data_IF_113781900695
#
_entry.id   IF_113781900695
#
_cell.length_a   1.000
_cell.length_b   1.000
_cell.length_c   1.000
_cell.angle_alpha   90.00
_cell.angle_beta   90.00
_cell.angle_gamma   90.00
#
_symmetry.space_group_name_H-M   'P 1'
#
loop_
_entity.id
_entity.type
_entity.pdbx_description
1 polymer ?
#
# COMPACT_ATOMS: atom_id res chain seq x y z
N UNK A 1 7.08 -30.35 -22.30
CA UNK A 1 6.01 -30.17 -21.00
C UNK A 1 4.87 -29.14 -21.42
N UNK A 2 3.44 -28.83 -21.51
CA UNK A 2 2.78 -28.42 -22.02
C UNK A 2 2.63 -26.75 -21.99
N UNK A 3 2.55 -26.18 -22.82
CA UNK A 3 2.38 -24.38 -22.98
C UNK A 3 1.34 -23.96 -21.90
N UNK A 4 0.25 -24.71 -21.73
CA UNK A 4 -0.58 -24.87 -20.67
C UNK A 4 -0.30 -24.70 -19.70
N UNK A 5 0.49 -26.27 -18.78
CA UNK A 5 0.52 -26.11 -17.80
C UNK A 5 1.60 -25.13 -16.97
N UNK A 6 2.12 -24.33 -17.84
CA UNK A 6 2.69 -23.37 -17.46
C UNK A 6 2.21 -22.02 -17.44
N UNK A 7 1.10 -21.66 -18.26
CA UNK A 7 0.36 -21.02 -18.42
C UNK A 7 -0.75 -21.06 -17.06
N UNK A 8 -1.42 -22.07 -16.74
CA UNK A 8 -2.12 -22.23 -15.79
C UNK A 8 -1.18 -21.87 -14.14
N UNK A 9 -0.22 -22.58 -14.19
CA UNK A 9 0.74 -22.27 -13.09
C UNK A 9 1.19 -20.70 -12.63
N UNK A 10 1.37 -19.93 -13.54
CA UNK A 10 1.78 -18.46 -13.75
C UNK A 10 0.07 -17.75 -13.12
N UNK A 11 -0.42 -18.23 -13.69
CA UNK A 11 -2.28 -17.45 -13.39
C UNK A 11 -2.72 -17.95 -12.37
N UNK A 12 -2.44 -19.21 -11.58
CA UNK A 12 -2.71 -19.26 -10.28
C UNK A 12 -1.70 -18.75 -9.42
N UNK A 13 -0.12 -18.83 -9.75
CA UNK A 13 0.22 -17.78 -8.65
C UNK A 13 -0.01 -16.05 -8.79
N UNK A 14 0.14 -15.58 -9.55
CA UNK A 14 -0.41 -14.22 -9.67
C UNK A 14 -1.60 -13.98 -9.28
N UNK A 15 -2.91 -14.75 -9.71
CA UNK A 15 -4.03 -14.89 -9.04
C UNK A 15 -4.03 -15.23 -7.22
N UNK A 16 -3.55 -16.28 -6.94
CA UNK A 16 -3.09 -16.28 -4.96
C UNK A 16 -2.40 -14.96 -4.81
N UNK A 17 -1.41 -14.38 -5.56
CA UNK A 17 -0.97 -13.49 -5.49
C UNK A 17 -1.25 -12.09 -4.63
N UNK A 18 -2.78 -11.65 -5.60
CA UNK A 18 -3.46 -10.81 -5.52
C UNK A 18 -4.70 -10.58 -4.74
N UNK A 19 -5.19 -12.33 -4.01
CA UNK A 19 -6.39 -13.09 -3.49
C UNK A 19 -6.08 -12.94 -2.01
N UNK A 20 -5.12 -13.45 -2.05
CA UNK A 20 -4.23 -13.89 -0.42
C UNK A 20 -4.10 -12.64 0.34
N UNK A 21 -3.37 -11.43 0.32
CA UNK A 21 -3.45 -9.74 0.59
C UNK A 21 -4.75 -9.46 0.72
N UNK A 22 -5.85 -9.99 -0.26
CA UNK A 22 -7.14 -9.23 0.30
C UNK A 22 -8.18 -10.04 1.29
N UNK A 23 -7.75 -11.61 1.70
CA UNK A 23 -8.15 -11.95 2.18
C UNK A 23 -7.35 -11.68 3.48
N UNK A 24 -6.77 -11.68 3.56
CA UNK A 24 -5.22 -11.50 4.93
C UNK A 24 -5.78 -9.80 5.65
N UNK A 25 -5.87 -8.47 4.39
CA UNK A 25 -6.43 -7.19 5.34
C UNK A 25 -7.51 -7.54 5.38
N UNK A 26 -8.39 -8.84 5.10
CA UNK A 26 -10.14 -8.38 5.62
C UNK A 26 -10.42 -9.22 6.92
N UNK A 27 -8.77 -10.33 7.20
CA UNK A 27 -8.90 -10.44 8.52
C UNK A 27 -8.45 -9.29 9.93
N UNK A 28 -8.02 -8.37 9.02
CA UNK A 28 -7.60 -7.29 10.27
C UNK A 28 -8.95 -6.30 10.85
N UNK A 29 -10.11 -6.51 9.78
CA UNK A 29 -11.44 -5.96 10.07
C UNK A 29 -11.93 -6.05 11.77
N UNK A 30 -12.17 -6.92 11.79
CA UNK A 30 -12.78 -7.58 13.61
C UNK A 30 -11.43 -7.48 14.58
N UNK A 31 -10.23 -6.96 14.15
CA UNK A 31 -9.03 -6.79 15.44
C UNK A 31 -9.23 -5.02 15.54
N UNK A 32 -9.76 -4.00 14.18
CA UNK A 32 -10.01 -3.17 14.24
C UNK A 32 -11.05 -2.06 14.78
N UNK A 33 -12.20 -3.13 14.53
CA UNK A 33 -13.58 -3.14 15.16
C UNK A 33 -13.73 -3.15 16.61
N UNK A 34 -13.10 -4.38 17.07
CA UNK A 34 -12.50 -4.28 18.33
C UNK A 34 -11.75 -3.78 19.50
N UNK A 35 -10.78 -3.26 19.06
CA UNK A 35 -9.92 -2.70 19.36
C UNK A 35 -9.97 -0.79 19.40
N UNK A 36 -10.74 0.15 18.28
CA UNK A 36 -10.78 1.26 18.25
C UNK A 36 -12.10 1.65 18.33
N UNK A 37 -12.50 2.57 19.14
CA UNK A 37 -13.60 3.35 19.29
C UNK A 37 -14.48 3.61 17.97
N UNK A 38 -15.72 3.63 17.61
CA UNK A 38 -16.09 3.62 16.60
C UNK A 38 -15.61 4.85 15.73
N UNK A 39 -15.33 5.99 16.36
CA UNK A 39 -14.60 7.25 15.59
C UNK A 39 -13.36 7.08 15.08
N UNK A 40 -12.60 6.45 15.58
CA UNK A 40 -11.37 6.02 15.35
C UNK A 40 -11.68 5.24 13.73
N UNK A 41 -12.21 4.13 14.45
CA UNK A 41 -12.31 3.07 13.01
C UNK A 41 -12.90 4.19 12.04
N UNK A 42 -13.61 5.12 12.14
CA UNK A 42 -14.55 6.02 11.07
C UNK A 42 -13.31 6.67 10.47
N UNK A 43 -12.47 7.13 10.86
CA UNK A 43 -11.12 8.18 10.41
C UNK A 43 -10.83 6.98 9.71
N UNK A 44 -9.82 5.80 10.35
CA UNK A 44 -9.30 5.09 9.41
C UNK A 44 -10.33 4.27 7.90
N UNK A 45 -11.64 4.44 7.54
CA UNK A 45 -12.26 3.97 7.19
C UNK A 45 -12.52 5.10 5.83
N UNK A 46 -12.07 6.24 6.24
CA UNK A 46 -12.20 7.56 5.23
C UNK A 46 -10.94 7.53 4.65
N UNK A 47 -9.68 7.23 5.62
CA UNK A 47 -8.34 7.27 4.84
C UNK A 47 -7.87 6.39 4.02
N UNK A 48 -8.97 4.75 4.37
CA UNK A 48 -8.73 3.94 3.70
C UNK A 48 -9.63 4.01 2.09
N UNK A 49 -10.41 4.63 2.02
CA UNK A 49 -11.65 5.05 0.81
C UNK A 49 -10.71 5.80 -0.22
N UNK A 50 -9.78 7.00 0.49
CA UNK A 50 -9.23 8.09 0.26
C UNK A 50 -7.88 7.54 -0.70
N UNK A 51 -7.64 6.23 0.08
CA UNK A 51 -6.04 5.53 -0.48
C UNK A 51 -6.53 5.05 -2.11
N UNK A 52 -8.07 4.24 -1.94
CA UNK A 52 -8.16 3.60 -2.59
C UNK A 52 -8.79 4.37 -4.19
N UNK A 53 -9.22 5.29 -4.03
CA UNK A 53 -9.67 7.00 -4.63
C UNK A 53 -8.34 7.17 -5.65
N UNK A 54 -7.37 7.46 -4.68
CA UNK A 54 -5.96 8.46 -5.14
C UNK A 54 -5.06 7.52 -5.56
N UNK A 55 -5.41 5.82 -5.56
CA UNK A 55 -4.24 4.94 -6.28
C UNK A 55 -5.01 4.87 -7.18
N UNK A 56 -6.20 4.90 -8.01
CA UNK A 56 -6.55 4.60 -9.30
C UNK A 56 -6.42 6.25 -9.71
N UNK A 57 -6.57 7.28 -9.77
CA UNK A 57 -6.15 8.65 -10.18
C UNK A 57 -4.58 8.37 -10.62
N UNK A 58 -3.77 8.39 -9.62
CA UNK A 58 -2.82 7.79 -9.35
C UNK A 58 -1.74 6.91 -10.34
N UNK A 59 -2.47 5.62 -10.66
CA UNK A 59 -2.46 5.11 -11.57
C UNK A 59 -2.65 5.45 -13.01
N UNK A 60 -3.43 6.09 -13.42
CA UNK A 60 -3.93 6.60 -15.14
C UNK A 60 -3.83 5.93 -15.78
N UNK A 61 -4.16 4.70 -15.86
CA UNK A 61 -3.78 3.44 -16.69
C UNK A 61 -2.51 3.52 -17.15
N UNK A 62 -1.70 3.41 -16.05
CA UNK A 62 0.23 3.23 -16.49
C UNK A 62 0.19 1.86 -16.70
N UNK A 63 -0.15 0.72 -15.71
CA UNK A 63 0.08 -0.37 -15.91
C UNK A 63 -0.30 -1.15 -17.26
N UNK A 64 -1.44 -0.74 -18.13
CA UNK A 64 -1.96 -1.23 -19.25
C UNK A 64 -1.32 -0.87 -20.54
N UNK A 65 -0.53 1.01 -20.25
CA UNK A 65 -0.15 1.25 -20.81
C UNK A 65 1.17 0.97 -21.19
N UNK A 66 1.79 1.10 -19.96
CA UNK A 66 3.32 0.06 -19.90
C UNK A 66 2.95 -1.34 -20.48
N UNK A 67 2.23 -2.29 -20.70
CA UNK A 67 1.95 -3.77 -21.27
C UNK A 67 2.04 -3.28 -22.48
N UNK A 68 1.43 -2.53 -23.48
CA UNK A 68 0.83 -2.63 -24.41
C UNK A 68 2.21 -1.78 -25.21
N UNK A 69 2.94 -1.35 -24.97
CA UNK A 69 4.10 -0.34 -25.17
C UNK A 69 5.53 -1.57 -25.15
N UNK A 70 5.04 -2.22 -24.30
CA UNK A 70 6.50 -3.01 -23.92
C UNK A 70 6.52 -4.49 -25.04
N UNK A 71 4.98 -4.95 -25.22
CA UNK A 71 4.80 -5.95 -26.49
C UNK A 71 4.83 -5.21 -27.92
N UNK A 72 4.84 -4.32 -28.02
CA UNK A 72 5.22 -3.73 -29.56
C UNK A 72 6.14 -2.48 -29.99
N UNK A 73 7.11 -2.43 -28.76
CA UNK A 73 7.63 -1.53 -29.10
C UNK A 73 9.19 -2.28 -29.48
N UNK A 74 10.35 -2.65 -30.16
CA UNK A 74 11.87 -2.99 -29.79
C UNK A 74 12.14 -2.83 -28.78
N UNK A 75 12.30 -1.39 -28.52
CA UNK A 75 13.10 -0.85 -27.33
C UNK A 75 12.67 -1.05 -26.28
N UNK A 76 12.42 -2.31 -25.07
CA UNK A 76 12.02 -2.37 -23.99
C UNK A 76 12.24 -1.80 -22.98
N UNK A 77 13.75 -1.36 -23.02
CA UNK A 77 14.74 -0.42 -22.01
C UNK A 77 13.74 0.78 -21.87
N UNK A 78 13.73 1.52 -23.37
CA UNK A 78 13.26 2.93 -23.41
C UNK A 78 11.54 3.09 -22.92
N UNK A 79 11.00 2.18 -22.66
CA UNK A 79 9.54 1.55 -22.56
C UNK A 79 9.44 1.70 -20.86
N UNK A 80 10.06 1.03 -20.60
CA UNK A 80 10.43 1.10 -19.25
C UNK A 80 11.15 2.28 -18.08
N UNK A 81 12.05 2.84 -18.70
CA UNK A 81 12.70 4.33 -18.32
C UNK A 81 11.59 5.44 -18.42
N UNK A 82 10.96 5.46 -19.83
CA UNK A 82 10.03 6.72 -20.10
C UNK A 82 8.63 6.40 -19.13
N UNK A 83 8.05 5.46 -18.75
CA UNK A 83 7.50 4.71 -17.84
C UNK A 83 7.18 5.19 -16.67
N UNK A 84 8.77 4.92 -16.11
CA UNK A 84 9.02 4.97 -14.67
C UNK A 84 9.28 6.56 -14.41
N UNK A 85 10.13 7.60 -15.30
CA UNK A 85 10.09 9.12 -15.57
C UNK A 85 9.00 9.47 -15.33
N UNK A 86 7.99 9.00 -16.10
CA UNK A 86 6.38 9.52 -16.37
C UNK A 86 5.67 9.33 -14.95
N UNK A 87 5.90 7.86 -14.47
CA UNK A 87 4.72 8.15 -12.99
C UNK A 87 5.67 8.65 -11.53
N UNK A 88 7.11 8.82 -11.85
CA UNK A 88 8.12 10.01 -10.74
C UNK A 88 7.75 10.61 -10.66
N UNK A 89 7.59 11.63 -12.09
CA UNK A 89 7.24 13.14 -12.17
C UNK A 89 5.62 13.14 -11.23
N UNK A 90 4.84 12.47 -11.71
CA UNK A 90 3.40 12.54 -11.81
C UNK A 90 2.84 12.81 -9.79
N UNK A 91 4.01 11.91 -9.66
CA UNK A 91 3.96 11.36 -8.00
C UNK A 91 4.21 12.52 -7.54
N UNK A 92 5.46 12.75 -7.82
CA UNK A 92 6.13 13.86 -7.18
C UNK A 92 5.52 15.24 -7.17
N UNK A 93 4.57 15.88 -7.99
CA UNK A 93 3.56 16.92 -8.66
C UNK A 93 2.53 16.49 -7.78
N UNK A 94 2.02 15.45 -7.42
CA UNK A 94 1.20 15.02 -6.38
C UNK A 94 1.36 15.37 -5.23
N UNK A 95 2.75 14.85 -4.97
CA UNK A 95 2.80 14.77 -3.08
C UNK A 95 2.99 16.32 -3.18
N UNK A 96 4.10 17.28 -3.80
CA UNK A 96 4.07 18.79 -3.38
C UNK A 96 2.65 19.13 -3.36
N UNK A 97 1.83 19.09 -4.52
CA UNK A 97 0.13 19.70 -4.82
C UNK A 97 -0.45 19.14 -3.17
N UNK A 98 -0.54 17.74 -3.03
CA UNK A 98 -1.48 17.45 -1.87
C UNK A 98 -0.30 18.16 -0.39
N UNK A 99 0.67 17.94 -0.38
CA UNK A 99 1.06 18.87 0.19
C UNK A 99 0.84 20.02 0.89
N UNK A 100 0.98 20.92 0.05
CA UNK A 100 0.21 22.33 0.08
C UNK A 100 -1.07 22.49 0.75
N UNK A 101 -1.93 21.28 0.18
CA UNK A 101 -2.87 21.83 0.25
C UNK A 101 -3.45 20.22 1.96
N UNK A 102 -2.28 20.07 2.57
CA UNK A 102 -2.48 19.17 3.61
C UNK A 102 -3.56 19.69 4.27
N UNK A 103 -3.42 20.62 5.07
CA UNK A 103 -4.44 21.73 6.50
C UNK A 103 -5.78 21.70 5.81
N UNK A 104 -6.20 21.83 4.59
CA UNK A 104 -7.71 21.63 3.91
C UNK A 104 -8.02 20.62 3.81
N UNK A 105 -7.34 19.92 3.39
CA UNK A 105 -7.59 18.28 3.71
C UNK A 105 -8.01 17.52 4.61
N UNK A 106 -7.12 18.07 5.66
CA UNK A 106 -7.86 17.57 7.03
C UNK A 106 -8.97 18.41 7.62
N UNK A 107 -9.06 19.50 7.35
CA UNK A 107 -10.16 20.22 7.85
C UNK A 107 -11.34 19.63 7.31
N UNK A 108 -11.42 19.56 5.86
CA UNK A 108 -12.62 18.47 5.02
C UNK A 108 -12.96 17.56 5.15
N UNK A 109 -11.88 16.78 6.19
CA UNK A 109 -12.00 15.33 6.48
C UNK A 109 -12.00 15.12 7.61
N UNK A 110 -12.47 15.69 8.31
CA UNK A 110 -12.27 15.65 9.83
C UNK A 110 -11.22 15.30 10.52
N UNK A 111 -9.72 14.62 10.01
CA UNK A 111 -8.85 13.50 10.02
C UNK A 111 -7.69 14.79 10.59
N UNK A 112 -6.52 13.95 11.45
CA UNK A 112 -5.65 14.94 11.90
C UNK A 112 -4.62 15.25 11.19
N UNK A 113 -4.12 16.61 10.61
CA UNK A 113 -2.88 16.91 9.79
C UNK A 113 -1.91 15.71 9.74
N UNK A 114 -1.34 14.84 11.12
CA UNK A 114 -0.58 14.00 10.56
C UNK A 114 -0.76 12.69 9.79
N UNK A 115 -1.88 12.16 10.29
CA UNK A 115 -2.61 11.05 9.10
C UNK A 115 -2.96 11.18 7.99
N UNK A 116 -2.89 12.99 7.73
CA UNK A 116 -3.36 12.55 6.20
C UNK A 116 -2.19 12.92 5.48
N UNK A 117 -0.68 13.30 6.09
CA UNK A 117 0.70 13.53 5.83
C UNK A 117 0.99 12.08 5.41
N UNK A 118 0.88 11.36 6.46
CA UNK A 118 1.28 10.07 5.83
C UNK A 118 0.71 9.51 4.94
N UNK A 119 -0.69 9.61 5.00
CA UNK A 119 -1.88 9.08 3.70
C UNK A 119 -0.94 9.76 2.35
N UNK A 120 -0.61 10.65 2.68
CA UNK A 120 0.12 11.41 0.99
C UNK A 120 1.43 10.71 0.82
N UNK A 121 2.13 10.42 1.80
CA UNK A 121 2.95 9.79 1.34
C UNK A 121 3.37 8.36 0.96
N UNK A 122 2.24 7.53 1.51
CA UNK A 122 1.81 6.30 1.40
C UNK A 122 1.36 5.96 -0.24
N UNK A 123 0.53 7.34 -0.64
CA UNK A 123 0.03 7.26 -2.22
C UNK A 123 1.13 7.47 -3.00
N UNK A 124 1.95 8.51 -3.01
CA UNK A 124 2.90 9.06 -3.61
C UNK A 124 4.09 7.41 -3.52
N UNK A 125 4.50 6.61 -3.08
CA UNK A 125 5.21 5.91 -2.73
C UNK A 125 4.37 4.10 -3.47
N UNK A 126 2.82 4.37 -2.96
CA UNK A 126 2.32 3.32 -3.81
C UNK A 126 2.62 3.70 -5.54
N UNK A 127 2.26 4.74 -5.76
CA UNK A 127 2.35 4.79 -7.51
C UNK A 127 3.66 4.50 -8.14
N UNK A 128 4.62 4.88 -7.23
CA UNK A 128 5.77 4.35 -7.80
C UNK A 128 6.25 3.26 -8.24
N UNK A 129 5.63 1.84 -7.27
CA UNK A 129 5.90 0.52 -7.30
C UNK A 129 4.81 0.21 -8.90
N UNK A 130 4.00 0.72 -9.24
CA UNK A 130 3.34 0.17 -10.50
C UNK A 130 4.35 0.02 -11.24
N UNK A 131 5.22 0.85 -12.16
CA UNK A 131 5.74 0.39 -13.18
C UNK A 131 7.19 -1.00 -12.64
N UNK A 132 8.06 -1.24 -11.41
CA UNK A 132 8.74 -2.39 -11.02
C UNK A 132 7.67 -3.69 -10.88
N UNK A 133 6.36 -3.23 -10.13
CA UNK A 133 5.72 -4.73 -10.28
C UNK A 133 5.15 -4.85 -12.07
N UNK A 134 4.99 -4.40 -13.23
CA UNK A 134 4.72 -4.09 -14.21
C UNK A 134 5.99 -4.71 -14.94
N UNK A 135 6.82 -4.50 -15.01
CA UNK A 135 8.48 -5.50 -15.28
C UNK A 135 8.38 -6.82 -15.04
N UNK A 136 7.96 -6.95 -13.50
CA UNK A 136 7.73 -8.48 -13.15
C UNK A 136 7.03 -9.26 -13.23
N UNK A 137 5.44 -8.23 -13.98
CA UNK A 137 4.77 -9.29 -14.74
C UNK A 137 5.50 -9.48 -16.20
N UNK A 138 5.98 -8.26 -17.02
CA UNK A 138 6.34 -8.75 -18.55
C UNK A 138 7.38 -9.37 -18.60
N UNK A 139 8.84 -9.55 -17.51
CA UNK A 139 9.51 -10.81 -17.70
C UNK A 139 8.84 -12.32 -17.19
N UNK A 140 7.52 -12.83 -17.03
CA UNK A 140 7.20 -13.51 -16.24
C UNK A 140 8.13 -14.28 -15.07
N UNK A 141 8.41 -13.59 -13.97
CA UNK A 141 8.58 -13.53 -12.99
C UNK A 141 7.75 -14.02 -11.72
N UNK A 142 6.82 -14.56 -11.85
CA UNK A 142 5.56 -14.32 -10.94
C UNK A 142 6.03 -15.08 -9.86
N UNK A 143 6.71 -15.61 -9.02
CA UNK A 143 7.38 -15.94 -7.92
C UNK A 143 7.74 -14.63 -7.05
N UNK A 144 8.76 -14.02 -7.73
CA UNK A 144 9.10 -12.47 -7.08
C UNK A 144 7.92 -12.12 -6.87
N UNK A 145 7.21 -11.78 -7.93
CA UNK A 145 6.39 -11.39 -7.80
C UNK A 145 5.11 -11.66 -6.57
N UNK A 146 5.05 -12.81 -6.10
CA UNK A 146 4.10 -13.10 -5.20
C UNK A 146 4.82 -12.78 -4.00
N UNK A 147 5.86 -13.26 -3.64
CA UNK A 147 6.78 -12.94 -2.35
C UNK A 147 7.20 -11.41 -2.47
N UNK A 148 6.66 -10.66 -3.00
CA UNK A 148 7.01 -9.41 -2.56
C UNK A 148 5.55 -8.76 -2.14
N UNK A 149 4.71 -9.31 -2.92
CA UNK A 149 2.80 -8.89 -2.62
C UNK A 149 2.38 -9.55 -1.47
N UNK A 150 2.99 -11.03 -1.12
CA UNK A 150 2.62 -11.87 -0.13
C UNK A 150 3.54 -11.10 1.45
N UNK A 151 4.65 -11.31 1.03
CA UNK A 151 5.68 -10.82 2.26
C UNK A 151 5.15 -9.27 2.79
N UNK A 152 4.80 -8.15 1.91
CA UNK A 152 4.37 -6.83 2.65
C UNK A 152 3.17 -7.33 2.95
N UNK A 153 2.37 -8.20 3.18
CA UNK A 153 0.97 -8.36 3.75
C UNK A 153 1.38 -9.14 5.13
N UNK A 154 2.42 -10.05 5.23
CA UNK A 154 3.01 -10.86 6.32
C UNK A 154 3.39 -9.69 7.24
N UNK A 155 4.25 -8.49 6.85
CA UNK A 155 4.96 -7.13 8.11
C UNK A 155 3.43 -6.10 7.76
N UNK A 156 2.40 -5.75 7.50
CA UNK A 156 2.07 -5.51 7.70
C UNK A 156 1.10 -6.03 8.83
N UNK A 157 0.10 -7.24 8.49
CA UNK A 157 -0.34 -8.16 9.53
C UNK A 157 0.51 -8.34 10.92
N UNK A 158 1.90 -8.45 10.92
CA UNK A 158 2.38 -8.65 11.84
C UNK A 158 2.83 -6.97 13.03
N UNK A 159 3.04 -6.33 12.03
CA UNK A 159 3.07 -4.71 12.63
C UNK A 159 2.08 -4.13 13.25
N UNK A 160 0.56 -4.42 12.92
CA UNK A 160 -0.45 -4.24 12.75
C UNK A 160 -0.89 -4.78 14.26
N UNK A 161 -0.66 -6.06 13.92
CA UNK A 161 -1.14 -7.30 15.81
C UNK A 161 0.31 -6.52 16.41
N UNK A 162 1.46 -6.33 16.46
CA UNK A 162 2.63 -5.60 17.32
C UNK A 162 1.61 -5.03 17.67
N UNK A 163 1.58 -3.71 16.90
CA UNK A 163 1.79 -2.22 17.58
C UNK A 163 0.38 -2.21 18.38
N UNK A 164 -1.22 -3.20 17.74
CA UNK A 164 -2.23 -2.64 18.58
C UNK A 164 -2.77 -3.83 20.37
N UNK A 165 -1.88 -4.63 19.84
CA UNK A 165 -2.04 -5.84 20.80
C UNK A 165 -0.99 -5.57 21.81
N UNK A 166 0.35 -6.26 21.52
CA UNK A 166 1.58 -6.24 21.85
C UNK A 166 1.97 -4.90 23.16
N UNK A 167 1.96 -3.49 21.49
CA UNK A 167 2.60 -2.72 21.85
C UNK A 167 1.91 -2.07 24.17
N UNK A 168 0.84 -2.20 23.89
CA UNK A 168 -0.16 -1.58 24.89
C UNK A 168 0.29 -2.49 25.84
N UNK A 169 0.36 -3.23 26.08
CA UNK A 169 0.50 -4.83 26.96
C UNK A 169 2.15 -4.14 27.45
N UNK A 170 2.68 -3.95 26.53
CA UNK A 170 4.08 -3.99 27.01
C UNK A 170 4.44 -2.41 27.88
N UNK A 171 3.94 -1.46 26.85
CA UNK A 171 3.78 -0.15 27.84
C UNK A 171 3.41 0.35 29.54
N UNK A 172 2.23 -0.85 29.48
CA UNK A 172 1.51 -1.15 30.90
C UNK A 172 2.71 -1.56 32.03
N UNK A 173 3.56 -2.75 31.22
CA UNK A 173 4.27 -3.60 32.38
C UNK A 173 5.39 -2.97 32.12
N UNK A 174 6.10 -2.28 31.66
CA UNK A 174 7.60 -1.72 31.63
C UNK A 174 7.25 -0.16 30.83
N UNK A 175 6.92 0.81 31.94
CA UNK A 175 6.32 2.04 31.43
C UNK A 175 7.97 3.05 31.24
N UNK A 176 8.90 2.33 31.63
CA UNK A 176 10.30 2.96 31.45
C UNK A 176 11.53 2.30 30.64
N UNK A 177 10.22 1.25 29.36
CA UNK A 177 11.14 0.56 28.62
C UNK A 177 11.57 1.55 27.38
N UNK A 178 12.46 0.90 26.33
CA UNK A 178 12.36 1.52 25.32
C UNK A 178 11.09 1.33 24.17
N UNK A 179 10.97 -0.15 24.17
CA UNK A 179 9.52 -0.06 23.58
C UNK A 179 8.28 0.59 23.83
N UNK A 180 8.03 1.09 25.59
CA UNK A 180 7.27 1.77 25.86
C UNK A 180 6.90 3.50 25.58
N UNK A 181 8.58 3.93 24.72
CA UNK A 181 8.69 5.25 24.27
C UNK A 181 7.77 5.44 23.05
N UNK A 182 7.97 3.77 22.13
CA UNK A 182 7.03 3.87 20.95
C UNK A 182 5.45 3.87 21.15
N UNK A 183 4.91 3.83 22.12
CA UNK A 183 3.34 3.84 22.55
C UNK A 183 3.35 5.49 22.57
N UNK A 184 2.18 6.12 21.98
CA UNK A 184 1.32 6.99 22.05
C UNK A 184 -0.04 6.91 22.41
N UNK A 185 -0.44 7.31 23.48
CA UNK A 185 -1.80 7.53 24.09
C UNK A 185 -2.32 7.75 22.88
N UNK A 186 -3.83 7.02 22.48
CA UNK A 186 -4.91 7.83 21.28
C UNK A 186 -3.68 8.21 19.82
N UNK A 187 -2.96 7.56 19.61
CA UNK A 187 -2.07 7.28 18.40
C UNK A 187 -2.77 5.97 17.82
N UNK A 188 -3.26 5.36 18.14
CA UNK A 188 -3.98 3.85 17.43
C UNK A 188 -4.34 4.23 15.75
N UNK A 189 -5.18 5.34 15.08
CA UNK A 189 -4.74 4.80 14.08
C UNK A 189 -3.65 5.22 13.60
N UNK A 190 -2.42 6.16 13.57
CA UNK A 190 -1.17 5.76 12.97
C UNK A 190 -0.65 4.56 13.09
N UNK A 191 -0.99 3.47 13.69
CA UNK A 191 -0.40 2.40 13.54
C UNK A 191 -1.22 1.65 12.87
N UNK A 192 -1.88 1.68 12.51
CA UNK A 192 -2.89 0.95 11.24
C UNK A 192 -1.89 1.49 10.00
#
# INVERSE_FOLDING_TARGET
>A
MSLYKNLFKQTAIYGLATVLPRMFSFLLVPLYTDLLPKAEYGKVSIIFAWMIFFNVILAYGMETAFFRFYNNEKDKENVIETTTVSIFWSSFIFLFAAMLFRNSLADWSDIDSQYVIYTIWILALDALVIVPFSKLRAHQKPMVYAIIKIGNVVVNLSLSVFFLLYLPKIAQSYPNGYLSSLYVENFQVGYI
#
